data_IF_005594463197
#
_entry.id   IF_005594463197
#
_cell.length_a   1.000
_cell.length_b   1.000
_cell.length_c   1.000
_cell.angle_alpha   90.00
_cell.angle_beta   90.00
_cell.angle_gamma   90.00
#
_symmetry.space_group_name_H-M   'P 1'
#
loop_
_entity.id
_entity.type
_entity.pdbx_description
1 polymer ?
#
# COMPACT_ATOMS: atom_id res chain seq x y z
N UNK A 1 -7.76 22.31 -16.78
CA UNK A 1 -5.81 22.08 -17.05
C UNK A 1 -5.28 20.80 -17.53
N UNK A 2 -4.64 20.86 -19.06
CA UNK A 2 -3.37 19.21 -18.80
C UNK A 2 -2.43 19.68 -17.36
N UNK A 3 -2.22 18.83 -16.71
CA UNK A 3 -0.82 18.46 -16.14
C UNK A 3 0.14 18.55 -17.08
N UNK A 4 1.30 18.86 -16.45
CA UNK A 4 2.69 19.09 -17.69
C UNK A 4 3.33 17.53 -17.36
N UNK A 5 3.55 17.56 -18.49
CA UNK A 5 3.79 15.66 -18.94
C UNK A 5 5.28 15.53 -17.56
N UNK A 6 6.19 16.71 -17.39
CA UNK A 6 6.88 16.23 -16.01
C UNK A 6 6.67 16.38 -14.84
N UNK A 7 5.32 16.55 -14.14
CA UNK A 7 4.73 16.52 -12.74
C UNK A 7 4.53 15.34 -12.39
N UNK A 8 4.86 15.51 -11.55
CA UNK A 8 4.60 13.90 -10.38
C UNK A 8 3.80 14.37 -9.40
N UNK A 9 2.86 13.31 -8.90
CA UNK A 9 2.21 13.09 -7.73
C UNK A 9 2.52 12.26 -6.80
N UNK A 10 1.98 12.46 -5.56
CA UNK A 10 2.62 11.65 -4.26
C UNK A 10 1.59 10.76 -3.70
N UNK A 11 1.81 9.98 -2.99
CA UNK A 11 1.32 9.24 -1.84
C UNK A 11 1.72 9.12 -0.79
N UNK A 12 2.01 9.26 0.16
CA UNK A 12 2.90 9.12 1.24
C UNK A 12 2.04 8.72 2.68
N UNK A 13 3.19 7.35 3.21
CA UNK A 13 2.09 7.16 4.31
C UNK A 13 3.10 8.12 5.51
N UNK A 14 2.70 7.41 7.25
CA UNK A 14 3.02 8.06 7.96
C UNK A 14 4.49 7.31 8.40
N UNK A 15 5.16 7.69 9.26
CA UNK A 15 6.34 6.76 9.88
C UNK A 15 6.20 5.46 10.52
N UNK A 16 6.58 4.60 9.56
CA UNK A 16 5.92 3.26 10.30
C UNK A 16 7.64 2.55 10.95
N UNK A 17 7.29 1.61 12.09
CA UNK A 17 7.79 0.61 12.50
C UNK A 17 7.49 0.26 14.14
N UNK A 18 8.08 -0.69 14.27
CA UNK A 18 8.14 -1.12 15.54
C UNK A 18 8.68 -0.19 16.87
N UNK A 19 9.40 0.19 16.51
CA UNK A 19 10.48 1.16 17.58
C UNK A 19 10.98 2.27 17.08
N UNK A 20 11.89 3.18 17.92
CA UNK A 20 11.95 4.40 17.48
C UNK A 20 12.65 4.37 15.81
N UNK A 21 12.96 3.19 15.29
CA UNK A 21 13.30 3.42 13.97
C UNK A 21 12.31 3.71 13.30
N UNK A 22 12.20 4.45 12.12
CA UNK A 22 11.06 4.40 11.39
C UNK A 22 10.74 4.70 10.34
N UNK A 23 10.38 4.01 9.36
CA UNK A 23 10.55 4.40 7.73
C UNK A 23 9.36 4.98 7.11
N UNK A 24 9.18 5.47 5.72
CA UNK A 24 7.89 5.67 5.22
C UNK A 24 7.84 5.02 4.08
N UNK A 25 6.44 4.91 3.26
CA UNK A 25 6.13 3.95 1.82
C UNK A 25 5.86 5.55 0.84
N UNK A 26 6.74 5.35 -0.04
CA UNK A 26 6.50 6.68 -0.68
C UNK A 26 6.16 6.13 -2.38
N UNK A 27 4.78 6.16 -2.81
CA UNK A 27 4.78 6.18 -4.33
C UNK A 27 4.64 7.91 -4.79
N UNK A 28 5.41 7.25 -6.07
CA UNK A 28 5.26 8.93 -7.09
C UNK A 28 4.72 8.39 -8.17
N UNK A 29 3.86 9.09 -8.37
CA UNK A 29 3.55 8.32 -10.24
C UNK A 29 2.88 9.46 -11.24
N UNK A 30 3.16 9.48 -12.03
CA UNK A 30 2.22 10.39 -13.24
C UNK A 30 0.87 10.30 -13.41
N UNK A 31 0.50 11.81 -13.16
CA UNK A 31 -1.07 11.95 -13.24
C UNK A 31 -1.46 11.47 -14.36
N UNK A 32 -0.72 12.00 -15.44
CA UNK A 32 -1.10 11.78 -17.26
C UNK A 32 -1.47 10.51 -17.31
N UNK A 33 -0.56 9.44 -16.49
CA UNK A 33 -0.78 7.99 -16.71
C UNK A 33 -1.77 7.47 -16.13
N UNK A 34 -1.42 7.75 -14.26
CA UNK A 34 -2.57 6.74 -13.38
C UNK A 34 -3.17 7.45 -12.51
N UNK A 35 -4.37 7.59 -12.75
CA UNK A 35 -5.42 8.36 -10.89
C UNK A 35 -5.14 7.64 -9.68
N UNK A 36 -5.32 8.25 -8.67
CA UNK A 36 -5.23 7.47 -7.34
C UNK A 36 -6.60 7.47 -6.67
N UNK A 37 -7.76 6.46 -6.61
CA UNK A 37 -8.91 6.43 -6.63
C UNK A 37 -9.24 6.26 -5.44
N UNK A 38 -8.53 5.87 -4.07
CA UNK A 38 -8.77 5.38 -2.69
C UNK A 38 -7.16 4.91 -2.24
N UNK A 39 -6.58 5.42 -0.99
CA UNK A 39 -5.74 4.62 -0.39
C UNK A 39 -6.24 4.78 1.12
N UNK A 40 -4.97 3.45 1.71
CA UNK A 40 -5.63 3.38 3.57
C UNK A 40 -4.17 2.72 3.96
N UNK A 41 -4.20 2.52 4.81
CA UNK A 41 -2.92 1.86 5.30
C UNK A 41 -3.60 0.61 6.34
N UNK A 42 -3.11 -0.86 5.98
CA UNK A 42 -3.94 -1.96 6.86
C UNK A 42 -3.28 -1.91 8.41
N UNK A 43 -4.43 -1.79 8.83
CA UNK A 43 -4.29 -1.94 10.12
C UNK A 43 -4.54 -3.94 10.52
N UNK A 44 -3.49 -4.53 11.07
CA UNK A 44 -3.73 -5.73 11.47
C UNK A 44 -3.54 -5.73 12.65
N UNK A 45 -4.04 -5.08 13.29
CA UNK A 45 -5.14 -5.09 14.96
C UNK A 45 -4.20 -4.12 15.88
N UNK A 46 -4.69 -4.21 16.67
CA UNK A 46 -4.04 -3.58 18.44
C UNK A 46 -2.70 -4.12 18.57
N UNK A 47 -1.82 -2.80 18.42
CA UNK A 47 -0.45 -2.40 18.49
C UNK A 47 -0.04 -3.11 20.08
N UNK A 48 -0.98 -2.56 20.83
CA UNK A 48 -0.62 -2.53 22.18
C UNK A 48 -1.42 -4.18 22.60
N UNK A 49 -1.62 -4.64 22.23
CA UNK A 49 -1.88 -5.84 22.20
C UNK A 49 -0.78 -7.42 22.22
N UNK A 50 0.13 -6.88 21.23
CA UNK A 50 1.58 -7.82 20.66
C UNK A 50 1.48 -8.71 19.83
N UNK A 51 -0.56 -8.31 18.70
CA UNK A 51 -0.52 -8.92 17.80
C UNK A 51 -0.41 -8.54 16.69
N UNK A 52 0.85 -7.50 16.24
CA UNK A 52 0.80 -6.86 15.21
C UNK A 52 2.24 -7.60 14.44
N UNK A 53 1.76 -7.90 13.35
CA UNK A 53 2.48 -9.21 12.20
C UNK A 53 3.41 -8.18 11.62
N UNK A 54 3.32 -6.79 11.28
CA UNK A 54 3.93 -6.17 10.30
C UNK A 54 5.24 -5.26 10.92
N UNK A 55 6.31 -5.05 10.92
CA UNK A 55 7.25 -4.48 11.60
C UNK A 55 7.09 -2.83 10.81
N UNK A 56 6.19 -2.60 9.79
CA UNK A 56 5.42 -1.56 8.85
C UNK A 56 4.51 -1.76 8.19
N UNK A 57 3.26 -1.25 8.65
CA UNK A 57 1.95 -1.47 7.99
C UNK A 57 1.84 -1.43 6.61
N UNK A 58 1.27 -2.54 5.56
CA UNK A 58 1.37 -2.00 4.09
C UNK A 58 0.36 -1.00 3.70
N UNK A 59 0.59 0.26 3.12
CA UNK A 59 0.41 1.32 2.83
C UNK A 59 -0.39 0.81 1.24
N UNK A 60 -1.76 0.72 0.93
CA UNK A 60 -2.53 0.27 0.28
C UNK A 60 -3.05 1.36 -0.60
N UNK A 61 -2.50 1.13 -2.25
CA UNK A 61 -3.48 2.69 -3.02
C UNK A 61 -3.83 1.78 -4.24
N UNK A 62 -5.05 2.59 -4.69
CA UNK A 62 -5.98 1.95 -5.80
C UNK A 62 -5.78 2.76 -6.81
N UNK A 63 -5.28 2.91 -8.03
CA UNK A 63 -5.17 3.61 -9.30
C UNK A 63 -5.85 2.97 -10.11
N UNK A 64 -6.42 3.83 -11.16
CA UNK A 64 -7.16 3.90 -12.28
C UNK A 64 -5.68 3.82 -12.82
N UNK A 65 -6.07 3.41 -14.46
CA UNK A 65 -4.93 3.22 -15.35
C UNK A 65 -6.11 3.27 -16.79
N UNK A 66 -6.19 4.23 -17.50
CA UNK A 66 -6.96 4.09 -18.56
C UNK A 66 -6.13 3.41 -19.91
N UNK A 67 -4.90 3.02 -19.90
CA UNK A 67 -4.10 3.13 -20.96
C UNK A 67 -3.68 1.52 -21.03
N UNK A 68 -4.21 0.46 -19.33
CA UNK A 68 -3.64 -0.62 -19.89
C UNK A 68 -5.37 -1.74 -19.91
N UNK A 69 -4.58 -2.97 -20.11
CA UNK A 69 -6.10 -3.92 -19.84
C UNK A 69 -6.52 -3.86 -18.79
N UNK A 70 -5.76 -3.92 -17.31
CA UNK A 70 -6.45 -3.67 -16.25
C UNK A 70 -6.57 -2.45 -15.97
N UNK A 71 -8.40 -2.16 -15.56
CA UNK A 71 -8.09 -0.58 -15.98
C UNK A 71 -8.64 0.43 -13.77
N UNK A 72 -8.48 -0.66 -13.11
CA UNK A 72 -8.57 -0.39 -12.06
C UNK A 72 -6.97 -1.94 -11.03
N UNK A 73 -6.60 -1.33 -10.27
CA UNK A 73 -5.89 -1.99 -9.70
C UNK A 73 -5.21 -1.57 -8.45
N UNK A 74 -5.18 -2.20 -6.93
CA UNK A 74 -4.07 -2.07 -5.87
C UNK A 74 -2.83 -2.39 -6.44
N UNK A 75 -1.90 -1.55 -4.96
CA UNK A 75 -0.08 -2.00 -5.25
C UNK A 75 -0.47 -2.30 -3.49
N UNK A 76 0.30 -2.94 -3.28
CA UNK A 76 0.72 -3.40 -1.87
C UNK A 76 1.98 -3.62 -1.05
N UNK A 77 3.01 -2.26 -0.62
CA UNK A 77 4.22 -2.30 -0.64
C UNK A 77 4.31 -2.73 0.89
N UNK A 78 5.67 -3.79 0.96
CA UNK A 78 5.92 -4.44 1.81
C UNK A 78 7.62 -4.54 1.66
N UNK A 79 8.06 -3.64 2.94
CA UNK A 79 9.64 -3.83 3.26
C UNK A 79 9.65 -4.23 4.49
N UNK A 80 9.75 -5.61 4.26
CA UNK A 80 9.74 -6.66 5.48
C UNK A 80 10.94 -6.74 6.28
N UNK A 81 10.70 -6.92 7.57
CA UNK A 81 11.24 -7.10 8.06
C UNK A 81 12.38 -8.27 8.25
N UNK A 82 13.52 -8.19 8.06
CA UNK A 82 14.59 -9.29 7.66
C UNK A 82 14.53 -10.15 8.63
N UNK A 83 14.31 -9.91 9.77
CA UNK A 83 14.42 -11.03 11.17
C UNK A 83 13.04 -11.86 10.77
N UNK A 84 11.53 -11.68 10.42
CA UNK A 84 10.26 -11.82 10.39
C UNK A 84 10.15 -12.17 9.17
N UNK A 85 10.66 -11.75 8.15
CA UNK A 85 10.16 -11.56 6.77
C UNK A 85 9.48 -12.98 5.95
N UNK A 86 9.53 -13.87 6.58
CA UNK A 86 8.90 -15.32 6.17
C UNK A 86 7.23 -15.40 6.80
N UNK A 87 7.22 -14.41 7.95
CA UNK A 87 5.84 -14.52 8.72
C UNK A 87 4.90 -13.01 8.38
N UNK A 88 5.71 -11.73 7.44
CA UNK A 88 5.55 -11.03 6.94
C UNK A 88 5.06 -11.01 5.82
N UNK A 89 5.81 -11.46 4.89
CA UNK A 89 5.63 -12.46 3.31
C UNK A 89 4.19 -13.09 3.39
N UNK A 90 3.93 -14.33 4.63
CA UNK A 90 2.89 -14.92 4.54
C UNK A 90 1.32 -13.87 4.55
N UNK A 91 1.55 -13.13 5.81
CA UNK A 91 0.78 -12.42 6.08
C UNK A 91 0.02 -11.38 5.10
N UNK A 92 1.09 -10.88 3.75
CA UNK A 92 0.28 -10.29 2.87
C UNK A 92 -0.75 -11.19 1.77
N UNK A 93 -1.02 -12.27 2.00
CA UNK A 93 -2.32 -13.14 2.18
C UNK A 93 -3.68 -12.07 2.59
N UNK A 94 -3.33 -12.17 4.15
CA UNK A 94 -4.68 -11.70 4.59
C UNK A 94 -4.86 -10.14 4.17
N UNK A 95 -3.53 -9.48 3.92
CA UNK A 95 -3.74 -8.01 3.15
C UNK A 95 -4.39 -8.20 2.47
N UNK A 96 -4.19 -9.32 1.05
CA UNK A 96 -4.65 -9.08 0.02
C UNK A 96 -6.40 -9.66 -0.32
N UNK A 97 -6.41 -10.30 0.81
CA UNK A 97 -8.35 -11.12 1.47
C UNK A 97 -8.54 -9.85 1.71
N UNK A 98 -8.14 -8.78 2.63
CA UNK A 98 -8.72 -7.46 3.06
C UNK A 98 -8.98 -6.44 2.20
N UNK A 99 -8.15 -6.10 1.11
CA UNK A 99 -8.08 -5.57 -0.35
C UNK A 99 -9.30 -5.72 -1.23
N UNK A 100 -9.48 -7.11 -1.12
CA UNK A 100 -10.38 -7.97 -1.91
C UNK A 100 -11.95 -7.41 -1.63
N UNK A 101 -11.95 -7.65 -0.45
CA UNK A 101 -13.23 -7.52 0.35
C UNK A 101 -13.64 -6.10 0.60
N UNK A 102 -12.51 -4.75 0.81
CA UNK A 102 -12.66 -3.65 0.85
C UNK A 102 -13.11 -2.99 -0.41
N UNK A 103 -12.52 -3.47 -1.66
CA UNK A 103 -12.84 -2.72 -2.94
C UNK A 103 -13.60 -3.54 -4.03
N UNK A 104 -14.37 -4.75 -3.64
CA UNK A 104 -14.86 -5.72 -3.96
C UNK A 104 -13.70 -6.29 -5.56
N UNK A 105 -12.84 -5.94 -5.55
CA UNK A 105 -11.95 -6.36 -6.92
C UNK A 105 -12.10 -8.18 -6.74
N UNK A 106 -12.63 -8.56 -8.06
CA UNK A 106 -13.20 -9.65 -8.49
C UNK A 106 -11.88 -10.41 -9.40
N UNK A 107 -11.42 -11.49 -9.50
CA UNK A 107 -10.36 -12.21 -10.27
C UNK A 107 -11.01 -12.76 -11.67
#
# INVERSE_FOLDING_TARGET
>A
SRDDPNTFHYVVSEPLGRNSYKERYLFVFRPDQVSVLDSYQYDDGCESCGNDTFSREPAVVKFSSPSTKVKEFAIVPLHAAPSDAVAEINSLYDVYLDVRKKWDLEV
#
